data_IF_639153196760
#
_entry.id   IF_639153196760
#
_cell.length_a   1.000
_cell.length_b   1.000
_cell.length_c   1.000
_cell.angle_alpha   90.00
_cell.angle_beta   90.00
_cell.angle_gamma   90.00
#
_symmetry.space_group_name_H-M   'P 1'
#
loop_
_entity.id
_entity.type
_entity.pdbx_description
1 polymer ?
#
# COMPACT_ATOMS: atom_id res chain seq x y z
N UNK A 1 -8.22 -7.93 2.18
CA UNK A 1 -7.44 -6.87 2.67
C UNK A 1 -6.61 -6.68 1.56
N UNK A 2 -6.30 -5.38 1.55
CA UNK A 2 -6.17 -4.25 0.04
C UNK A 2 -7.69 -3.73 -0.67
N UNK A 3 -8.43 -4.74 -1.24
CA UNK A 3 -9.63 -4.59 -1.60
C UNK A 3 -10.40 -3.57 -1.13
N UNK A 4 -10.11 -4.03 0.60
CA UNK A 4 -11.33 -3.36 1.32
C UNK A 4 -10.86 -1.22 2.19
N UNK A 5 -9.78 -0.88 1.02
CA UNK A 5 -9.00 0.21 1.37
C UNK A 5 -10.20 1.36 0.08
N UNK A 6 -10.94 2.26 0.07
CA UNK A 6 -11.39 2.83 -0.55
C UNK A 6 -10.35 3.54 -1.45
N UNK A 7 -10.71 3.72 -2.37
CA UNK A 7 -10.20 4.14 -3.83
C UNK A 7 -8.41 3.22 -4.08
N UNK A 8 -8.74 2.50 -3.41
CA UNK A 8 -7.19 1.27 -4.17
C UNK A 8 -8.01 0.40 -4.94
N UNK A 9 -7.01 -0.10 -6.06
CA UNK A 9 -7.13 -0.86 -7.08
C UNK A 9 -5.87 -2.04 -7.05
N UNK A 10 -6.54 -3.02 -6.89
CA UNK A 10 -5.01 -3.95 -7.25
C UNK A 10 -4.71 -4.10 -9.01
N UNK A 11 -3.96 -3.61 -8.84
CA UNK A 11 -3.08 -3.64 -10.81
C UNK A 11 -2.53 -4.78 -10.94
N UNK A 12 -1.64 -5.36 -9.80
CA UNK A 12 -0.53 -6.85 -9.52
C UNK A 12 -0.73 -7.74 -9.04
N UNK A 13 -0.85 -8.76 -8.83
CA UNK A 13 -0.85 -9.47 -7.78
C UNK A 13 -0.18 -10.76 -8.61
N UNK A 14 0.49 -11.44 -7.49
CA UNK A 14 1.40 -12.80 -7.85
C UNK A 14 0.90 -13.72 -6.43
N UNK A 15 1.79 -14.56 -6.50
CA UNK A 15 2.08 -15.70 -5.20
C UNK A 15 2.44 -14.71 -3.78
N UNK A 16 3.84 -14.32 -4.11
CA UNK A 16 4.59 -13.44 -3.41
C UNK A 16 4.16 -12.12 -3.25
N UNK A 17 3.86 -11.32 -4.11
CA UNK A 17 3.68 -10.08 -4.48
C UNK A 17 2.40 -9.59 -4.86
N UNK A 18 2.34 -8.25 -4.24
CA UNK A 18 0.49 -7.30 -4.39
C UNK A 18 0.89 -5.90 -4.61
N UNK A 19 0.80 -5.17 -6.04
CA UNK A 19 0.87 -4.00 -6.11
C UNK A 19 -0.77 -3.54 -6.30
N UNK A 20 -0.83 -2.54 -5.63
CA UNK A 20 -2.02 -1.53 -5.47
C UNK A 20 -1.99 -0.25 -6.06
N UNK A 21 -2.23 0.49 -6.88
CA UNK A 21 -2.50 1.81 -6.99
C UNK A 21 -3.63 2.30 -5.53
N UNK A 22 -2.96 3.06 -5.05
CA UNK A 22 -4.12 3.75 -3.90
C UNK A 22 -4.31 5.44 -4.57
N UNK A 23 -5.62 6.07 -4.07
CA UNK A 23 -5.61 7.59 -4.67
C UNK A 23 -6.45 8.08 -3.91
N UNK A 24 -6.10 9.69 -4.01
CA UNK A 24 -6.16 10.69 -2.70
C UNK A 24 -7.81 10.82 -2.60
N UNK A 25 -8.73 11.25 -1.93
CA UNK A 25 -10.18 11.68 -1.93
C UNK A 25 -10.18 12.73 -2.67
N UNK A 26 -9.47 14.23 -1.95
CA UNK A 26 -9.30 15.50 -2.37
C UNK A 26 -8.82 16.08 -3.13
N UNK A 27 -7.17 15.48 -3.73
CA UNK A 27 -6.20 15.96 -4.68
C UNK A 27 -6.12 14.87 -5.33
N UNK A 28 -6.90 13.67 -6.09
CA UNK A 28 -6.72 12.86 -7.23
C UNK A 28 -5.11 12.36 -7.36
N UNK A 29 -4.02 12.48 -6.21
CA UNK A 29 -2.47 11.50 -6.68
C UNK A 29 -3.01 10.31 -6.08
N UNK A 30 -1.82 9.61 -7.09
CA UNK A 30 -2.18 8.10 -7.07
C UNK A 30 -0.80 7.72 -6.16
N UNK A 31 -1.15 6.77 -5.46
CA UNK A 31 0.00 6.60 -4.63
C UNK A 31 0.29 4.85 -5.12
N UNK A 32 1.29 4.11 -4.99
CA UNK A 32 1.87 2.84 -5.27
C UNK A 32 1.77 2.81 -3.76
N UNK A 33 1.06 1.49 -3.66
CA UNK A 33 1.30 0.28 -2.41
C UNK A 33 2.14 -0.64 -3.24
N UNK A 34 3.24 -1.56 -2.78
CA UNK A 34 3.49 -2.87 -2.89
C UNK A 34 3.89 -3.55 -1.55
N UNK A 35 3.07 -4.78 -1.34
CA UNK A 35 3.63 -5.87 -0.62
C UNK A 35 4.42 -6.56 -1.26
N UNK A 36 5.65 -7.43 -0.70
CA UNK A 36 6.31 -8.60 -0.94
C UNK A 36 6.58 -9.21 0.39
N UNK A 37 6.10 -10.74 -0.09
CA UNK A 37 6.21 -11.68 1.00
C UNK A 37 7.76 -12.15 0.99
N UNK A 38 8.67 -12.11 1.93
CA UNK A 38 9.88 -12.72 1.99
C UNK A 38 9.76 -14.05 2.92
N UNK A 39 9.23 -14.83 2.37
CA UNK A 39 8.43 -16.21 2.74
C UNK A 39 9.82 -16.69 3.46
N UNK A 40 11.40 -16.64 2.78
CA UNK A 40 12.65 -17.12 3.33
C UNK A 40 12.71 -16.38 5.08
N UNK A 41 12.19 -14.84 5.15
CA UNK A 41 12.56 -14.53 6.24
C UNK A 41 11.58 -14.15 7.01
N UNK A 42 10.10 -14.55 6.94
CA UNK A 42 8.78 -15.21 7.10
C UNK A 42 8.76 -13.57 7.58
N UNK A 43 9.18 -12.57 6.74
CA UNK A 43 8.35 -11.13 6.91
C UNK A 43 7.95 -10.90 5.59
N UNK A 44 6.93 -9.61 5.77
CA UNK A 44 6.29 -9.12 5.07
C UNK A 44 6.93 -7.84 4.71
N UNK A 45 7.27 -7.64 3.50
CA UNK A 45 8.00 -5.77 3.24
C UNK A 45 6.72 -5.11 2.38
N UNK A 46 6.39 -3.80 2.70
CA UNK A 46 6.03 -2.77 2.56
C UNK A 46 6.11 -1.52 2.18
N UNK A 47 5.53 -1.53 0.71
CA UNK A 47 6.13 -0.07 0.28
C UNK A 47 5.03 0.97 -0.07
N UNK A 48 5.22 2.16 -0.23
CA UNK A 48 4.56 3.28 -0.21
C UNK A 48 5.07 3.89 -1.07
N UNK A 49 4.78 4.53 -2.04
CA UNK A 49 5.11 5.80 -2.86
C UNK A 49 4.74 6.57 -3.93
N UNK A 50 4.49 7.99 -3.50
CA UNK A 50 3.74 8.66 -4.01
C UNK A 50 3.68 8.47 -5.79
N UNK A 51 3.35 8.86 -6.62
CA UNK A 51 3.88 9.09 -8.37
C UNK A 51 4.53 10.41 -8.62
N UNK A 52 3.68 11.49 -7.67
CA UNK A 52 3.59 12.48 -8.11
C UNK A 52 3.36 13.72 -6.60
N UNK A 53 3.58 15.02 -6.39
CA UNK A 53 4.04 15.75 -5.18
C UNK A 53 5.65 15.36 -4.14
N UNK A 54 5.76 16.44 -3.62
CA UNK A 54 6.84 15.85 -2.28
C UNK A 54 6.25 15.88 -1.13
N UNK A 55 4.95 15.62 -1.01
CA UNK A 55 4.44 16.35 0.28
C UNK A 55 2.58 15.32 0.29
N UNK A 56 2.74 14.18 0.72
CA UNK A 56 1.51 13.45 0.99
C UNK A 56 0.67 13.79 1.84
N UNK A 57 1.08 14.53 2.87
CA UNK A 57 0.57 14.84 4.81
C UNK A 57 1.09 13.73 5.38
N UNK A 58 1.81 12.95 5.31
CA UNK A 58 1.88 11.26 5.95
C UNK A 58 0.75 10.25 5.41
N UNK A 59 0.02 11.02 4.90
CA UNK A 59 -0.78 9.42 3.97
C UNK A 59 -0.37 8.18 3.74
N UNK A 60 0.64 8.19 2.95
CA UNK A 60 1.48 7.43 2.88
C UNK A 60 1.81 6.17 4.55
N UNK A 61 2.49 6.44 4.76
CA UNK A 61 2.76 6.76 6.30
C UNK A 61 1.55 5.89 7.01
N UNK A 62 0.51 6.57 6.90
CA UNK A 62 -0.79 6.55 7.46
C UNK A 62 -1.04 4.59 7.15
N UNK A 63 -0.79 5.03 5.65
CA UNK A 63 -1.81 3.81 5.19
C UNK A 63 -0.50 2.31 5.77
N UNK A 64 0.89 2.91 5.34
CA UNK A 64 1.26 1.51 6.41
C UNK A 64 1.34 0.65 7.45
N UNK A 65 1.04 1.98 8.24
CA UNK A 65 0.46 1.86 10.14
C UNK A 65 -0.44 0.94 9.74
N UNK A 66 -1.99 1.09 9.04
CA UNK A 66 -3.21 0.32 8.86
C UNK A 66 -3.14 -1.07 9.08
N UNK A 67 -2.46 -0.92 7.52
CA UNK A 67 -1.73 -2.63 7.33
C UNK A 67 -1.15 -3.03 8.32
N UNK A 68 0.02 -2.61 8.83
CA UNK A 68 0.47 -3.55 9.73
C UNK A 68 -0.51 -3.96 11.06
N UNK A 69 -1.37 -3.24 11.16
CA UNK A 69 -2.52 -3.48 12.36
C UNK A 69 -3.28 -4.15 11.82
N UNK A 70 -3.50 -4.20 11.16
CA UNK A 70 -4.33 -5.17 10.27
C UNK A 70 -3.77 -6.71 9.96
N UNK A 71 -2.46 -6.99 9.71
CA UNK A 71 -1.73 -8.27 9.80
C UNK A 71 -1.10 -8.81 11.24
N UNK A 72 -1.34 -7.83 12.17
CA UNK A 72 -0.93 -8.27 13.88
C UNK A 72 -2.20 -8.53 14.38
N UNK A 73 -3.46 -8.81 13.75
CA UNK A 73 -4.84 -9.23 14.01
C UNK A 73 -5.40 -10.96 14.23
#
# INVERSE_FOLDING_TARGET
>A
MVEGTPRTVVVNQDENYLHAEASSEIFGFVDDLELFADVDKGQIQARSESRLGDSDLGVNAARIAELRSALER
#
